data_IF_100201410616
#
_entry.id   IF_100201410616
#
_cell.length_a   1.000
_cell.length_b   1.000
_cell.length_c   1.000
_cell.angle_alpha   90.00
_cell.angle_beta   90.00
_cell.angle_gamma   90.00
#
_symmetry.space_group_name_H-M   'P 1'
#
loop_
_entity.id
_entity.type
_entity.pdbx_description
1 polymer ?
#
# COMPACT_ATOMS: atom_id res chain seq x y z
N UNK A 1 4.86 23.43 24.48
CA UNK A 1 4.68 24.45 23.12
C UNK A 1 3.10 25.42 23.38
N UNK A 2 1.92 24.97 23.03
CA UNK A 2 0.74 25.61 23.77
C UNK A 2 0.30 26.06 24.39
N UNK A 3 1.46 25.48 25.66
CA UNK A 3 1.28 25.99 27.27
C UNK A 3 2.47 27.23 27.12
N UNK A 4 3.32 27.51 26.74
CA UNK A 4 4.12 28.55 26.72
C UNK A 4 3.80 29.42 25.79
N UNK A 5 2.99 29.18 25.02
CA UNK A 5 2.53 30.44 24.21
C UNK A 5 0.84 30.92 24.83
N UNK A 6 0.50 30.86 25.83
CA UNK A 6 -0.48 31.34 26.16
C UNK A 6 -0.07 31.95 27.58
N UNK A 7 1.52 31.92 27.97
CA UNK A 7 1.38 32.90 28.83
C UNK A 7 1.44 32.25 30.67
N UNK A 8 0.73 31.06 30.54
CA UNK A 8 0.79 30.44 31.28
C UNK A 8 2.14 30.11 32.71
N UNK A 9 2.40 30.45 34.09
CA UNK A 9 3.61 30.63 34.70
C UNK A 9 3.57 29.35 34.98
N UNK A 10 4.71 28.42 34.96
CA UNK A 10 5.23 26.74 34.84
C UNK A 10 5.35 27.26 36.70
N UNK A 11 4.63 27.84 37.64
CA UNK A 11 4.26 26.93 38.84
C UNK A 11 3.58 25.79 38.62
N UNK A 12 3.77 24.58 39.29
CA UNK A 12 3.01 23.29 39.35
C UNK A 12 1.81 23.35 39.94
N UNK A 13 1.08 24.20 38.73
CA UNK A 13 -0.33 24.26 39.47
C UNK A 13 -1.41 23.31 39.20
N UNK A 14 -1.95 23.05 40.09
CA UNK A 14 -2.69 21.44 40.26
C UNK A 14 -4.02 21.82 39.14
N UNK A 15 -3.90 23.06 38.91
CA UNK A 15 -5.21 23.37 38.00
C UNK A 15 -4.92 22.96 36.39
N UNK A 16 -3.61 22.83 36.09
CA UNK A 16 -2.97 22.44 34.75
C UNK A 16 -3.36 20.92 34.69
N UNK A 17 -3.56 20.30 35.35
CA UNK A 17 -3.67 18.65 35.76
C UNK A 17 -4.73 18.41 35.24
N UNK A 18 -6.04 19.31 35.77
CA UNK A 18 -7.28 19.13 35.55
C UNK A 18 -7.50 19.04 34.27
N UNK A 19 -6.63 20.04 33.16
CA UNK A 19 -7.19 20.70 31.96
C UNK A 19 -6.81 18.86 31.38
N UNK A 20 -6.03 18.04 31.61
CA UNK A 20 -5.15 17.29 30.99
C UNK A 20 -6.50 16.18 30.17
N UNK A 21 -7.37 15.43 30.93
CA UNK A 21 -8.46 15.06 30.34
C UNK A 21 -8.96 15.74 29.24
N UNK A 22 -9.44 16.98 29.07
CA UNK A 22 -9.80 17.92 28.33
C UNK A 22 -9.18 17.87 27.14
N UNK A 23 -8.21 17.68 26.74
CA UNK A 23 -7.36 17.82 26.18
C UNK A 23 -7.09 16.72 25.59
N UNK A 24 -6.93 15.70 26.52
CA UNK A 24 -6.54 14.53 25.46
C UNK A 24 -8.22 14.21 25.12
N UNK A 25 -9.47 14.36 25.47
CA UNK A 25 -10.52 14.81 24.89
C UNK A 25 -10.62 14.93 23.58
N UNK A 26 -10.30 16.36 23.39
CA UNK A 26 -10.19 16.67 21.98
C UNK A 26 -9.16 16.05 21.08
N UNK A 27 -7.63 15.55 21.37
CA UNK A 27 -6.82 15.74 20.79
C UNK A 27 -7.00 14.15 20.08
N UNK A 28 -7.77 12.85 20.96
CA UNK A 28 -8.07 11.60 20.51
C UNK A 28 -8.97 11.70 19.15
N UNK A 29 -10.59 12.48 18.71
CA UNK A 29 -10.75 12.44 17.83
C UNK A 29 -9.99 13.12 16.71
N UNK A 30 -9.73 13.89 16.93
CA UNK A 30 -8.70 14.57 15.90
C UNK A 30 -7.47 14.01 15.54
N UNK A 31 -7.01 13.41 16.27
CA UNK A 31 -5.73 12.30 15.78
C UNK A 31 -6.05 10.80 15.19
N UNK A 32 -7.36 10.67 15.60
CA UNK A 32 -8.55 9.15 14.56
C UNK A 32 -8.83 10.15 13.28
N UNK A 33 -8.93 11.39 13.35
CA UNK A 33 -9.72 11.82 12.07
C UNK A 33 -8.79 11.90 11.13
N UNK A 34 -7.56 12.67 11.52
CA UNK A 34 -6.22 12.57 11.05
C UNK A 34 -5.42 11.87 10.43
N UNK A 35 -5.49 10.64 11.36
CA UNK A 35 -4.82 9.23 10.76
C UNK A 35 -5.79 8.64 9.41
N UNK A 36 -7.12 8.59 10.08
CA UNK A 36 -7.98 7.99 9.26
C UNK A 36 -8.33 8.47 7.65
N UNK A 37 -8.17 10.03 8.05
CA UNK A 37 -8.98 10.81 6.38
C UNK A 37 -7.70 11.66 6.61
N UNK A 38 -7.33 12.65 7.32
CA UNK A 38 -6.61 14.15 7.14
C UNK A 38 -5.66 13.80 6.00
N UNK A 39 -4.84 13.16 6.94
CA UNK A 39 -3.47 12.89 6.09
C UNK A 39 -3.49 12.95 4.72
N UNK A 40 -4.44 12.78 4.01
CA UNK A 40 -4.54 12.72 2.36
C UNK A 40 -4.45 13.80 2.10
N UNK A 41 -4.72 14.89 2.34
CA UNK A 41 -4.95 16.04 2.37
C UNK A 41 -3.45 17.08 1.76
N UNK A 42 -3.87 17.53 0.36
CA UNK A 42 -2.21 17.68 -0.10
C UNK A 42 -1.69 19.07 0.73
N UNK A 43 -2.17 19.47 1.61
CA UNK A 43 -1.38 20.37 2.84
C UNK A 43 -1.04 20.21 3.86
N UNK A 44 -1.14 19.02 3.64
CA UNK A 44 -0.08 17.74 4.97
C UNK A 44 1.23 16.94 4.36
N UNK A 45 0.90 17.19 2.75
CA UNK A 45 1.98 16.29 1.92
C UNK A 45 2.93 17.21 1.94
N UNK A 46 4.46 16.17 1.78
CA UNK A 46 5.93 16.50 1.82
C UNK A 46 6.18 17.62 3.07
N UNK A 47 5.73 17.52 3.85
CA UNK A 47 6.55 18.38 5.08
C UNK A 47 5.77 17.89 6.33
N UNK A 48 4.46 17.58 6.48
CA UNK A 48 4.21 16.38 7.73
C UNK A 48 4.24 14.92 7.48
N UNK A 49 3.73 14.86 6.23
CA UNK A 49 2.90 13.43 5.73
C UNK A 49 4.36 13.13 3.93
N UNK A 50 4.79 12.60 4.85
CA UNK A 50 6.03 12.01 3.42
C UNK A 50 5.34 10.92 2.36
N UNK A 51 4.60 9.90 2.67
CA UNK A 51 4.06 9.20 2.34
C UNK A 51 3.04 9.58 1.15
N UNK A 52 2.69 9.14 0.18
CA UNK A 52 2.01 9.82 -0.99
C UNK A 52 0.55 8.73 -0.90
N UNK A 53 -0.56 9.48 -0.81
CA UNK A 53 -1.89 8.40 -0.86
C UNK A 53 -2.19 7.32 -2.05
N UNK A 54 -1.72 6.35 -1.84
CA UNK A 54 -1.77 5.00 -2.78
C UNK A 54 -3.22 4.41 -2.69
N UNK A 55 -3.96 5.25 -2.10
CA UNK A 55 -5.19 4.63 -2.11
C UNK A 55 -5.93 4.43 -3.22
N UNK A 56 -6.54 3.08 -3.81
CA UNK A 56 -7.04 3.12 -5.16
C UNK A 56 -6.61 2.07 -6.01
N UNK A 57 -7.48 1.50 -7.47
CA UNK A 57 -7.05 0.43 -8.37
C UNK A 57 -6.27 0.72 -9.42
N UNK A 58 -5.44 -0.17 -9.19
CA UNK A 58 -3.80 0.04 -10.12
C UNK A 58 -4.30 -0.97 -11.17
N UNK A 59 -4.05 -0.50 -12.83
CA UNK A 59 -4.39 -1.82 -13.52
C UNK A 59 -3.01 -1.72 -14.59
N UNK A 60 -2.75 -3.05 -14.70
CA UNK A 60 -1.33 -3.33 -15.19
C UNK A 60 -1.08 -5.73 -15.49
N UNK A 61 0.09 -5.31 -15.27
CA UNK A 61 0.16 -6.43 -16.09
C UNK A 61 1.44 -7.02 -14.85
N UNK A 62 1.74 -8.47 -14.91
CA UNK A 62 2.58 -9.35 -14.24
C UNK A 62 3.44 -10.18 -15.30
N UNK A 63 4.47 -10.06 -15.68
CA UNK A 63 5.64 -10.58 -16.68
C UNK A 63 6.17 -11.85 -15.76
N UNK A 64 6.11 -12.84 -15.85
CA UNK A 64 7.15 -14.24 -15.05
C UNK A 64 8.65 -14.62 -16.41
N UNK A 65 9.47 -14.45 -15.41
CA UNK A 65 10.75 -15.32 -16.08
C UNK A 65 10.52 -16.76 -16.46
N UNK A 66 9.61 -17.47 -15.47
CA UNK A 66 9.38 -18.66 -15.94
C UNK A 66 9.27 -19.53 -16.81
N UNK A 67 10.29 -20.47 -17.66
CA UNK A 67 10.50 -20.82 -18.66
C UNK A 67 9.51 -22.42 -18.86
N UNK A 68 8.99 -22.76 -19.80
CA UNK A 68 7.60 -23.90 -19.68
C UNK A 68 8.78 -24.75 -20.22
N UNK A 69 9.06 -25.76 -19.30
CA UNK A 69 10.06 -26.81 -19.61
C UNK A 69 9.57 -27.86 -20.60
N UNK A 70 8.39 -27.82 -21.46
CA UNK A 70 8.09 -28.93 -22.29
C UNK A 70 8.35 -27.52 -23.45
N UNK A 71 8.07 -26.57 -23.53
CA UNK A 71 7.79 -25.85 -25.09
C UNK A 71 8.87 -24.81 -25.27
N UNK A 72 9.68 -24.27 -24.22
CA UNK A 72 11.34 -23.45 -23.79
C UNK A 72 10.29 -22.06 -23.65
N UNK A 73 8.99 -21.63 -24.22
CA UNK A 73 8.31 -20.88 -24.15
C UNK A 73 8.32 -20.03 -22.44
N UNK A 74 8.51 -18.34 -22.68
CA UNK A 74 8.01 -17.66 -21.83
C UNK A 74 6.38 -17.42 -21.63
N UNK A 75 5.47 -17.67 -21.09
CA UNK A 75 3.94 -17.16 -20.82
C UNK A 75 4.20 -15.55 -20.98
N UNK A 76 3.58 -15.19 -22.04
CA UNK A 76 3.33 -14.02 -22.43
C UNK A 76 2.19 -12.81 -20.89
N UNK A 77 2.68 -11.68 -20.77
CA UNK A 77 2.21 -10.82 -19.75
C UNK A 77 0.88 -11.06 -19.21
N UNK A 78 0.57 -10.88 -18.46
CA UNK A 78 -1.09 -11.34 -17.01
C UNK A 78 -1.80 -10.35 -17.02
N UNK A 79 -2.69 -9.76 -17.29
CA UNK A 79 -3.78 -9.32 -16.81
C UNK A 79 -3.91 -8.88 -15.40
N UNK A 80 -3.61 -7.96 -14.40
CA UNK A 80 -3.74 -7.60 -13.39
C UNK A 80 -4.38 -6.34 -12.88
N UNK A 81 -4.77 -6.18 -11.62
CA UNK A 81 -5.30 -5.42 -10.64
C UNK A 81 -4.56 -5.32 -9.64
N UNK A 82 -4.17 -4.60 -9.63
CA UNK A 82 -3.64 -3.91 -7.55
C UNK A 82 -4.08 -3.24 -6.98
N UNK A 83 -5.04 -3.44 -5.92
CA UNK A 83 -5.97 -2.58 -5.18
C UNK A 83 -5.35 -2.35 -4.11
N UNK A 84 -5.40 -1.13 -3.72
CA UNK A 84 -4.43 -0.64 -2.63
C UNK A 84 -5.33 0.19 -1.42
N UNK A 85 -5.43 -0.34 -0.05
CA UNK A 85 -5.54 0.23 0.65
C UNK A 85 -5.18 0.78 1.37
N UNK A 86 -4.90 1.86 2.29
CA UNK A 86 -3.87 2.83 3.07
C UNK A 86 -4.73 3.70 4.03
N UNK A 87 -4.42 3.45 4.92
CA UNK A 87 -4.49 4.92 6.19
C UNK A 87 -3.09 5.60 6.66
N UNK A 88 -2.90 5.98 7.98
CA UNK A 88 -1.29 6.96 7.67
C UNK A 88 -0.30 5.58 8.44
N UNK A 89 -1.21 4.61 9.08
CA UNK A 89 -0.23 3.49 9.76
C UNK A 89 -0.23 2.28 9.12
N UNK A 90 -0.77 1.99 8.16
CA UNK A 90 -1.56 0.35 7.75
C UNK A 90 -1.59 0.80 6.11
N UNK A 91 -1.21 0.51 5.29
CA UNK A 91 -1.70 -0.26 4.04
C UNK A 91 -1.73 -1.87 3.98
N UNK A 92 -2.78 -2.26 2.85
CA UNK A 92 -3.66 -3.90 2.95
C UNK A 92 -3.53 -3.75 1.36
N UNK A 93 -2.69 -4.80 0.65
CA UNK A 93 -2.69 -5.08 -1.16
C UNK A 93 -3.81 -5.90 -1.18
N UNK A 94 -4.61 -6.08 -2.06
CA UNK A 94 -4.85 -7.32 -3.05
C UNK A 94 -4.82 -7.23 -4.40
N UNK A 95 -3.91 -8.11 -4.76
CA UNK A 95 -3.90 -8.06 -6.26
C UNK A 95 -4.65 -9.33 -6.83
N UNK A 96 -5.12 -9.10 -8.04
CA UNK A 96 -5.76 -10.12 -9.06
C UNK A 96 -6.02 -10.36 -10.10
N UNK A 97 -5.59 -11.52 -10.81
CA UNK A 97 -5.55 -11.99 -12.10
C UNK A 97 -6.91 -12.99 -12.28
N UNK A 98 -7.25 -12.63 -13.79
CA UNK A 98 -8.66 -13.73 -14.17
C UNK A 98 -8.46 -14.89 -12.79
N UNK A 99 -7.02 -15.52 -12.87
CA UNK A 99 -7.36 -16.56 -12.30
C UNK A 99 -6.80 -16.94 -10.98
N UNK A 100 -6.64 -15.23 -10.27
CA UNK A 100 -6.20 -15.85 -8.73
C UNK A 100 -6.24 -14.50 -7.90
N UNK A 101 -6.20 -14.64 -6.71
CA UNK A 101 -6.42 -13.41 -5.92
C UNK A 101 -5.17 -13.78 -4.81
N UNK A 102 -4.53 -12.50 -4.43
CA UNK A 102 -3.72 -12.74 -3.60
C UNK A 102 -4.01 -11.46 -2.86
N UNK A 103 -3.94 -11.51 -1.36
CA UNK A 103 -4.08 -10.66 -0.33
C UNK A 103 -2.71 -10.29 0.22
N UNK A 104 -2.36 -9.38 1.17
CA UNK A 104 -1.12 -9.15 1.59
C UNK A 104 -1.28 -9.23 2.94
N UNK A 105 -0.51 -10.18 3.42
CA UNK A 105 -0.55 -10.62 5.21
C UNK A 105 0.47 -9.49 5.87
N UNK A 106 1.60 -8.39 5.27
CA UNK A 106 1.69 -7.45 5.66
C UNK A 106 2.72 -6.89 4.84
N UNK A 107 2.25 -5.64 4.56
CA UNK A 107 2.87 -4.36 3.63
C UNK A 107 3.54 -3.54 4.14
N UNK A 108 4.50 -3.04 3.59
CA UNK A 108 4.77 -1.08 4.21
C UNK A 108 5.29 -0.44 2.99
N UNK A 109 4.77 0.69 3.42
CA UNK A 109 5.71 2.18 2.35
C UNK A 109 6.24 2.46 2.85
N UNK A 110 8.25 1.76 2.27
CA UNK A 110 9.47 2.33 2.64
C UNK A 110 9.94 3.79 1.91
N UNK A 111 10.24 4.88 2.78
CA UNK A 111 10.84 6.08 2.05
C UNK A 111 12.50 6.35 2.64
N UNK A 112 13.05 6.70 1.92
CA UNK A 112 14.57 6.61 2.24
C UNK A 112 14.12 8.22 1.14
N UNK A 113 14.40 9.40 2.00
CA UNK A 113 14.22 10.69 1.08
C UNK A 113 15.90 10.69 0.26
N UNK A 114 16.83 10.57 1.05
CA UNK A 114 18.17 10.74 0.77
C UNK A 114 18.84 10.02 -0.09
N UNK A 115 18.41 8.17 -0.54
CA UNK A 115 18.42 7.37 -1.49
C UNK A 115 17.36 7.71 -2.44
N UNK A 116 16.41 8.60 -2.39
CA UNK A 116 15.02 8.88 -3.28
C UNK A 116 14.15 7.31 -3.55
N UNK A 117 14.45 6.88 -2.49
CA UNK A 117 13.06 5.86 -2.87
C UNK A 117 12.01 5.69 -2.04
N UNK A 118 10.82 5.35 -3.04
CA UNK A 118 9.88 4.79 -2.29
C UNK A 118 9.43 3.71 -2.39
N UNK A 119 9.52 3.01 -1.90
CA UNK A 119 8.69 1.45 -2.05
C UNK A 119 7.54 0.87 -1.55
N UNK A 120 6.81 0.23 -2.17
CA UNK A 120 5.41 -0.45 -1.65
C UNK A 120 6.18 -2.27 -1.34
N UNK A 121 6.29 -2.78 -0.32
CA UNK A 121 7.05 -4.19 0.10
C UNK A 121 5.75 -5.00 0.76
N UNK A 122 5.20 -5.80 0.15
CA UNK A 122 4.46 -6.68 0.72
C UNK A 122 4.98 -8.41 0.74
N UNK A 123 4.18 -9.00 1.48
CA UNK A 123 4.16 -10.59 1.62
C UNK A 123 2.65 -10.42 1.35
N UNK A 124 2.72 -11.78 0.64
CA UNK A 124 1.30 -12.11 0.01
C UNK A 124 1.11 -13.72 0.17
N UNK A 125 -0.37 -13.95 0.48
CA UNK A 125 -1.09 -15.20 0.02
C UNK A 125 -1.59 -15.04 -1.06
N UNK A 126 -1.23 -16.47 -2.34
CA UNK A 126 -2.30 -16.43 -3.72
C UNK A 126 -3.23 -17.53 -3.27
N UNK A 127 -4.41 -17.37 -3.78
CA UNK A 127 -5.45 -18.43 -3.76
C UNK A 127 -6.11 -18.44 -5.40
N UNK A 128 -5.27 -19.27 -5.85
CA UNK A 128 -6.19 -19.71 -7.53
C UNK A 128 -7.74 -20.01 -7.82
N UNK A 129 -8.48 -19.52 -8.65
CA UNK A 129 -9.63 -19.96 -9.33
C UNK A 129 -9.67 -21.51 -8.81
N UNK A 130 -10.57 -22.45 -8.50
CA UNK A 130 -10.89 -24.04 -8.33
C UNK A 130 -10.13 -24.19 -9.77
N UNK A 131 -10.88 -24.08 -11.14
CA UNK A 131 -10.79 -24.36 -12.33
C UNK A 131 -9.36 -24.62 -12.95
N UNK A 132 -8.27 -23.98 -12.47
CA UNK A 132 -7.02 -23.25 -12.49
C UNK A 132 -6.11 -24.17 -11.71
N UNK A 133 -6.41 -25.10 -10.61
CA UNK A 133 -6.13 -25.52 -8.97
C UNK A 133 -4.55 -26.50 -9.29
N UNK A 134 -5.46 -27.70 -10.12
CA UNK A 134 -4.41 -28.20 -11.07
C UNK A 134 -3.02 -28.22 -11.86
N UNK A 135 -3.23 -26.62 -12.25
CA UNK A 135 -1.85 -26.32 -12.43
C UNK A 135 -0.84 -25.18 -11.55
N UNK A 136 -1.96 -24.95 -10.91
CA UNK A 136 -1.98 -23.59 -9.86
C UNK A 136 -2.36 -24.02 -8.33
N UNK A 137 -1.28 -24.10 -7.56
CA UNK A 137 -1.61 -24.16 -6.04
C UNK A 137 -1.16 -23.32 -5.74
N UNK A 138 -2.25 -23.21 -4.20
CA UNK A 138 -1.77 -21.98 -3.35
C UNK A 138 -0.29 -21.85 -3.16
N UNK A 139 -0.11 -20.50 -2.93
CA UNK A 139 1.56 -20.49 -2.60
C UNK A 139 1.34 -19.26 -1.79
N UNK A 140 3.18 -18.50 -1.41
CA UNK A 140 3.09 -17.02 -0.79
C UNK A 140 3.99 -16.68 -1.82
N UNK A 141 4.14 -15.15 -1.73
CA UNK A 141 5.24 -14.12 -2.14
C UNK A 141 5.73 -13.04 -1.59
N UNK A 142 6.35 -12.39 -2.66
CA UNK A 142 6.50 -11.31 -1.93
C UNK A 142 6.83 -10.19 -3.04
N UNK A 143 6.44 -8.93 -3.14
CA UNK A 143 6.63 -8.16 -4.02
C UNK A 143 7.65 -6.85 -3.53
N UNK A 144 8.43 -6.27 -4.21
CA UNK A 144 8.94 -5.08 -4.12
C UNK A 144 9.15 -4.00 -5.02
N UNK A 145 8.07 -2.75 -4.72
CA UNK A 145 7.40 -2.25 -6.39
C UNK A 145 7.75 -0.72 -5.95
N UNK A 146 8.16 -0.32 -6.81
CA UNK A 146 9.01 0.91 -6.81
C UNK A 146 7.13 2.20 -7.02
N UNK A 147 7.26 3.11 -5.99
CA UNK A 147 6.14 4.34 -6.70
C UNK A 147 6.91 5.62 -7.17
N UNK A 148 6.08 5.35 -8.35
CA UNK A 148 6.62 6.70 -9.47
C UNK A 148 5.18 7.51 -8.92
N UNK A 149 5.62 8.74 -8.58
CA UNK A 149 4.25 10.19 -8.15
C UNK A 149 4.44 10.94 -9.66
N UNK A 150 4.03 11.27 -10.05
CA UNK A 150 3.83 12.11 -11.27
C UNK A 150 2.52 12.05 -11.98
N UNK A 151 2.12 13.05 -12.92
CA UNK A 151 1.24 12.91 -13.95
C UNK A 151 0.29 11.52 -14.04
N UNK A 152 1.28 10.42 -14.54
CA UNK A 152 0.78 9.45 -14.53
C UNK A 152 1.64 8.41 -13.50
N UNK A 153 0.82 8.56 -12.47
CA UNK A 153 1.29 7.84 -11.06
C UNK A 153 1.55 6.01 -11.57
N UNK A 154 1.87 5.89 -11.07
CA UNK A 154 3.37 4.01 -11.57
C UNK A 154 3.18 3.64 -10.30
N UNK A 155 3.17 2.18 -10.00
CA UNK A 155 4.44 1.40 -9.55
C UNK A 155 4.69 0.14 -10.27
N UNK A 156 5.81 -0.05 -10.26
CA UNK A 156 6.53 -1.10 -10.92
C UNK A 156 7.40 -1.58 -10.32
N UNK A 157 8.03 -3.18 -10.31
CA UNK A 157 9.27 -3.54 -9.82
C UNK A 157 9.11 -5.02 -9.32
N UNK A 158 9.69 -5.89 -8.73
CA UNK A 158 9.15 -7.25 -9.05
C UNK A 158 8.50 -8.07 -8.01
N UNK A 159 8.39 -9.50 -8.23
CA UNK A 159 7.89 -10.20 -7.37
C UNK A 159 8.88 -11.50 -7.62
N UNK A 160 8.10 -12.37 -6.23
CA UNK A 160 9.01 -13.76 -6.09
C UNK A 160 7.97 -14.65 -5.21
N UNK A 161 7.86 -16.07 -5.20
CA UNK A 161 7.21 -16.65 -4.31
C UNK A 161 8.17 -17.69 -4.30
N UNK A 162 7.31 -18.46 -3.02
CA UNK A 162 7.86 -19.64 -2.69
C UNK A 162 7.64 -20.76 -3.45
N UNK A 163 7.06 -20.97 -4.48
CA UNK A 163 7.03 -21.84 -5.94
C UNK A 163 8.54 -21.71 -6.58
N UNK A 164 9.63 -20.71 -6.03
CA UNK A 164 10.55 -20.70 -6.93
C UNK A 164 10.49 -19.65 -8.64
N UNK A 165 8.98 -19.16 -8.38
CA UNK A 165 8.71 -18.41 -9.79
C UNK A 165 9.51 -16.81 -9.70
N UNK A 166 9.57 -15.67 -10.35
CA UNK A 166 9.43 -14.69 -10.25
C UNK A 166 9.14 -13.85 -11.37
N UNK A 167 9.28 -12.82 -11.42
CA UNK A 167 8.87 -11.72 -12.62
C UNK A 167 8.41 -10.68 -12.18
N UNK A 168 8.30 -9.68 -13.07
CA UNK A 168 8.08 -8.03 -12.86
C UNK A 168 6.33 -7.74 -13.08
N UNK A 169 6.46 -6.83 -12.11
CA UNK A 169 4.50 -6.12 -12.47
C UNK A 169 4.58 -5.05 -12.58
N UNK A 170 4.01 -4.33 -13.90
CA UNK A 170 3.71 -2.51 -13.84
C UNK A 170 2.25 -2.22 -14.40
N UNK A 171 2.17 -1.24 -12.82
CA UNK A 171 0.42 -1.20 -12.57
C UNK A 171 0.64 0.56 -12.89
N UNK A 172 -0.51 0.67 -13.73
CA UNK A 172 -0.83 2.53 -13.89
C UNK A 172 -1.91 2.54 -12.96
N UNK A 173 -2.06 3.96 -12.58
CA UNK A 173 -3.25 4.20 -11.74
C UNK A 173 -4.57 3.96 -12.78
N UNK A 174 -5.47 3.80 -12.04
CA UNK A 174 -6.88 3.48 -12.85
C UNK A 174 -7.63 4.38 -12.40
N UNK A 175 -8.84 3.79 -10.91
CA UNK A 175 -9.48 4.70 -10.22
C UNK A 175 -9.39 4.56 -8.57
N UNK A 176 -10.43 5.04 -8.03
CA UNK A 176 -10.71 5.19 -6.78
C UNK A 176 -10.99 4.09 -6.21
N UNK A 177 -12.20 3.32 -6.94
CA UNK A 177 -12.96 2.21 -6.65
C UNK A 177 -12.40 1.17 -6.42
N UNK A 178 -12.61 0.52 -5.13
CA UNK A 178 -11.63 -0.81 -5.40
C UNK A 178 -12.77 -1.86 -5.41
N UNK A 179 -13.54 -2.13 -6.00
CA UNK A 179 -14.36 -3.04 -6.75
C UNK A 179 -13.63 -3.30 -8.40
N UNK A 180 -12.43 -3.86 -8.63
CA UNK A 180 -11.96 -3.81 -10.11
C UNK A 180 -12.47 -5.15 -10.74
N UNK A 181 -13.37 -4.83 -12.19
CA UNK A 181 -13.80 -6.18 -12.47
C UNK A 181 -13.10 -5.90 -13.70
N UNK A 182 -12.59 -7.57 -14.87
CA UNK A 182 -12.04 -7.83 -15.85
C UNK A 182 -13.46 -8.30 -17.06
N UNK A 183 -12.89 -6.83 -17.69
CA UNK A 183 -14.22 -6.97 -19.00
C UNK A 183 -14.35 -8.40 -19.16
N UNK A 184 -15.10 -8.77 -19.59
CA UNK A 184 -15.75 -9.68 -20.03
C UNK A 184 -15.12 -10.23 -21.44
#
# INVERSE_FOLDING_TARGET
>A
FILACKGVPLETNWDALKEIPAALGWLTPVAFWFSTRGWRWKIFQNWLVLIPDLNGTWKGTLQTTWKNPKTGEVPGPIDAFLVIHQTLFRVSCVQMTKESKSWSRSAAVNMDADNQLKILDFVYSNKPRVSVHERSTDHDGACSLEILDGANRKIKGKYWTDRNTKGEMDFTFHDKNPRPEFEE
#
